data_IF_896622660843
#
_entry.id   IF_896622660843
#
_cell.length_a   1.000
_cell.length_b   1.000
_cell.length_c   1.000
_cell.angle_alpha   90.00
_cell.angle_beta   90.00
_cell.angle_gamma   90.00
#
_symmetry.space_group_name_H-M   'P 1'
#
loop_
_entity.id
_entity.type
_entity.pdbx_description
1 polymer ?
#
# COMPACT_ATOMS: atom_id res chain seq x y z
N UNK A 1 33.15 1.57 21.75
CA UNK A 1 32.29 0.66 22.98
C UNK A 1 30.79 1.53 22.48
N UNK A 2 30.91 2.99 22.01
CA UNK A 2 29.68 3.51 21.84
C UNK A 2 29.37 3.38 20.31
N UNK A 3 29.92 2.95 19.59
CA UNK A 3 29.53 2.86 18.18
C UNK A 3 28.79 1.54 17.96
N UNK A 4 29.22 0.58 19.10
CA UNK A 4 28.52 -0.74 19.04
C UNK A 4 27.47 -0.91 19.51
N UNK A 5 27.08 -0.10 20.64
CA UNK A 5 25.86 0.39 21.38
C UNK A 5 24.47 1.13 20.19
N UNK A 6 25.71 2.17 19.55
CA UNK A 6 24.74 2.71 18.51
C UNK A 6 24.11 2.25 17.55
N UNK A 7 25.30 1.08 16.91
CA UNK A 7 24.53 0.38 16.28
C UNK A 7 23.76 -0.90 16.63
N UNK A 8 23.88 -1.58 17.66
CA UNK A 8 23.01 -1.92 18.35
C UNK A 8 21.05 -1.64 18.43
N UNK A 9 21.44 0.17 19.48
CA UNK A 9 19.70 0.57 19.19
C UNK A 9 19.36 1.06 18.22
N UNK A 10 20.58 1.47 17.06
CA UNK A 10 19.86 1.47 15.50
C UNK A 10 19.45 0.23 14.59
N UNK A 11 19.77 -1.31 15.13
CA UNK A 11 19.25 -2.87 14.93
C UNK A 11 17.57 -2.62 15.35
N UNK A 12 17.70 -2.57 16.48
CA UNK A 12 16.63 -3.22 17.46
C UNK A 12 15.57 -1.78 17.42
N UNK A 13 15.81 -0.98 16.96
CA UNK A 13 14.71 0.14 16.35
C UNK A 13 13.75 0.25 14.60
N UNK A 14 15.27 -0.58 13.71
CA UNK A 14 14.78 -1.23 12.28
C UNK A 14 13.98 -2.59 12.94
N UNK A 15 14.10 -3.08 13.57
CA UNK A 15 13.33 -4.30 13.85
C UNK A 15 12.40 -4.23 14.24
N UNK A 16 11.91 -3.32 15.40
CA UNK A 16 10.70 -2.76 15.68
C UNK A 16 9.85 -2.28 14.89
N UNK A 17 10.22 -1.42 14.39
CA UNK A 17 9.64 -1.46 13.03
C UNK A 17 9.04 -2.26 11.66
N UNK A 18 9.88 -3.20 11.31
CA UNK A 18 9.75 -4.19 10.33
C UNK A 18 8.85 -5.26 10.81
N UNK A 19 9.07 -5.77 12.26
CA UNK A 19 7.87 -6.15 12.97
C UNK A 19 6.48 -6.01 12.98
N UNK A 20 6.05 -4.54 13.05
CA UNK A 20 4.95 -3.52 13.40
C UNK A 20 4.82 -3.55 11.89
N UNK A 21 5.47 -3.66 10.80
CA UNK A 21 4.68 -2.92 9.23
C UNK A 21 4.34 -4.34 8.85
N UNK A 22 5.43 -5.81 9.04
CA UNK A 22 4.90 -6.74 8.18
C UNK A 22 3.59 -7.67 9.10
N UNK A 23 3.48 -7.56 10.39
CA UNK A 23 2.29 -7.61 11.17
C UNK A 23 1.19 -6.54 11.16
N UNK A 24 1.08 -5.45 10.52
CA UNK A 24 -0.27 -4.78 10.81
C UNK A 24 -0.20 -4.35 12.21
N UNK A 25 0.41 -4.04 13.06
CA UNK A 25 0.40 -3.79 14.36
C UNK A 25 0.36 -2.77 14.78
N UNK A 26 0.39 -2.09 16.21
CA UNK A 26 1.30 -1.12 16.46
C UNK A 26 2.55 -1.07 16.26
N UNK A 27 3.01 0.05 16.19
CA UNK A 27 4.56 0.27 16.84
C UNK A 27 4.67 0.65 18.06
N UNK A 28 5.95 -0.50 18.77
CA UNK A 28 6.07 -0.15 19.75
C UNK A 28 7.97 -0.55 19.98
N UNK A 29 8.46 0.14 20.72
CA UNK A 29 10.18 0.39 20.83
C UNK A 29 10.26 -0.40 22.08
N UNK A 30 11.38 -1.16 21.82
CA UNK A 30 11.76 -1.58 23.60
C UNK A 30 12.41 -0.63 24.10
N UNK A 31 12.20 -0.68 25.53
CA UNK A 31 12.89 0.34 26.72
C UNK A 31 14.30 0.31 26.76
N UNK A 32 15.34 -0.31 25.57
CA UNK A 32 16.77 0.00 25.75
C UNK A 32 17.02 1.52 24.67
N UNK A 33 15.89 1.65 24.39
CA UNK A 33 15.59 3.18 23.15
C UNK A 33 15.13 4.35 23.95
N UNK A 34 14.78 3.81 24.84
CA UNK A 34 14.24 5.33 25.96
C UNK A 34 15.12 6.43 25.78
N UNK A 35 16.58 6.13 25.79
CA UNK A 35 17.16 7.69 26.08
C UNK A 35 17.58 8.00 24.19
N UNK A 36 17.23 7.23 23.59
CA UNK A 36 17.30 7.54 21.57
C UNK A 36 16.51 8.17 21.43
N UNK A 37 15.67 9.15 22.02
CA UNK A 37 14.87 10.00 21.55
C UNK A 37 14.48 10.34 19.71
N UNK A 38 15.31 10.92 19.46
CA UNK A 38 15.52 11.14 17.84
C UNK A 38 15.33 10.07 17.21
N UNK A 39 15.99 8.94 17.65
CA UNK A 39 15.97 7.49 16.65
C UNK A 39 14.83 6.84 16.31
N UNK A 40 14.15 6.75 17.96
CA UNK A 40 12.64 6.63 17.71
C UNK A 40 11.56 7.86 17.63
N UNK A 41 11.84 8.70 16.87
CA UNK A 41 11.05 9.50 16.33
C UNK A 41 10.94 9.46 14.69
N UNK A 42 12.60 9.08 14.13
CA UNK A 42 12.90 9.15 13.20
C UNK A 42 12.19 7.67 12.48
N UNK A 43 12.63 6.29 13.20
CA UNK A 43 11.84 5.28 12.88
C UNK A 43 10.17 5.50 12.56
N UNK A 44 9.17 6.44 13.88
CA UNK A 44 8.07 5.99 14.16
C UNK A 44 7.62 7.03 12.66
N UNK A 45 8.33 8.38 12.61
CA UNK A 45 7.74 8.63 11.35
C UNK A 45 8.20 7.96 9.93
N UNK A 46 9.23 7.60 9.85
CA UNK A 46 9.28 6.33 8.52
C UNK A 46 7.92 5.35 8.29
N UNK A 47 7.81 4.77 9.70
CA UNK A 47 6.59 3.69 9.64
C UNK A 47 5.44 4.09 9.26
N UNK A 48 4.83 5.39 9.34
CA UNK A 48 3.83 6.34 9.52
C UNK A 48 3.67 6.44 7.87
N UNK A 49 4.73 6.84 7.63
CA UNK A 49 4.85 7.48 6.15
C UNK A 49 4.87 6.29 5.10
N UNK A 50 5.12 4.95 5.15
CA UNK A 50 5.39 4.03 4.35
C UNK A 50 3.88 3.43 4.60
N UNK A 51 3.08 3.84 5.73
CA UNK A 51 1.66 2.87 5.86
C UNK A 51 0.99 4.00 5.08
N UNK A 52 0.81 5.06 5.33
CA UNK A 52 0.31 6.31 4.59
C UNK A 52 0.66 6.19 3.12
N UNK A 53 1.67 5.58 2.30
CA UNK A 53 1.80 5.56 1.01
C UNK A 53 1.29 3.61 0.35
N UNK A 54 1.12 2.93 1.17
CA UNK A 54 0.77 1.64 1.19
C UNK A 54 -0.49 2.28 0.90
N UNK A 55 -1.51 2.63 1.58
CA UNK A 55 -2.77 3.18 1.96
C UNK A 55 -3.16 3.83 0.47
N UNK A 56 -2.89 5.08 0.31
CA UNK A 56 -2.53 5.77 -1.00
C UNK A 56 -2.85 4.64 -2.15
N UNK A 57 -1.65 3.83 -2.34
CA UNK A 57 -1.68 2.85 -3.61
C UNK A 57 -2.74 2.42 -3.54
N UNK A 58 -3.24 1.62 -2.57
CA UNK A 58 -4.40 0.50 -2.47
C UNK A 58 -5.38 1.20 -2.71
N UNK A 59 -5.66 2.20 -2.19
CA UNK A 59 -6.89 3.66 -2.84
C UNK A 59 -6.89 3.78 -4.56
N UNK A 60 -5.05 3.95 -4.91
CA UNK A 60 -5.37 4.02 -6.22
C UNK A 60 -5.64 3.04 -7.16
N UNK A 61 -5.47 1.67 -6.66
CA UNK A 61 -5.67 0.58 -7.42
C UNK A 61 -7.12 0.11 -7.65
N UNK A 62 -7.58 0.58 -5.99
CA UNK A 62 -9.23 0.58 -6.11
C UNK A 62 -10.19 1.09 -7.18
N UNK A 63 -9.66 2.15 -6.90
CA UNK A 63 -10.43 3.35 -8.15
C UNK A 63 -9.95 3.28 -9.53
N UNK A 64 -8.72 2.58 -9.94
CA UNK A 64 -8.72 2.34 -11.22
C UNK A 64 -9.16 1.13 -11.49
N UNK A 65 -9.49 -0.07 -11.19
CA UNK A 65 -10.61 -1.04 -11.21
C UNK A 65 -11.87 -0.89 -11.15
N UNK A 66 -12.35 0.17 -10.46
CA UNK A 66 -14.16 0.84 -10.50
C UNK A 66 -13.85 1.33 -11.70
N UNK A 67 -12.79 2.21 -12.57
CA UNK A 67 -13.11 2.60 -13.68
C UNK A 67 -12.91 2.03 -14.91
N UNK A 68 -12.25 0.64 -14.75
CA UNK A 68 -12.40 -0.49 -15.91
C UNK A 68 -13.23 -1.17 -15.84
N UNK A 69 -14.20 -1.49 -14.30
CA UNK A 69 -15.40 -2.01 -14.65
C UNK A 69 -16.22 -1.44 -15.30
N UNK A 70 -16.35 0.14 -14.94
CA UNK A 70 -17.45 1.17 -15.63
C UNK A 70 -17.09 1.02 -17.36
N UNK A 71 -15.74 1.12 -17.50
CA UNK A 71 -15.79 1.34 -19.21
C UNK A 71 -16.45 0.07 -19.58
N UNK A 72 -16.22 -1.49 -19.13
CA UNK A 72 -17.00 -2.40 -19.42
C UNK A 72 -18.18 -2.35 -19.46
N UNK A 73 -18.68 -1.74 -19.03
CA UNK A 73 -20.33 -1.90 -18.45
C UNK A 73 -20.82 -1.27 -19.54
N UNK A 74 -20.05 0.01 -19.95
CA UNK A 74 -20.53 0.51 -20.71
C UNK A 74 -20.39 0.36 -22.55
N UNK A 75 -18.96 -0.82 -22.72
CA UNK A 75 -18.62 -0.84 -23.89
C UNK A 75 -19.16 -2.64 -24.43
N UNK A 76 -19.43 -3.42 -23.49
CA UNK A 76 -20.19 -4.54 -23.65
C UNK A 76 -21.45 -4.92 -24.14
N UNK A 77 -22.62 -3.33 -23.56
CA UNK A 77 -23.92 -3.55 -24.48
C UNK A 77 -23.47 -3.32 -26.54
N UNK A 78 -22.93 -2.56 -26.19
CA UNK A 78 -22.26 -2.08 -27.77
C UNK A 78 -21.47 -3.06 -29.00
N UNK A 79 -21.02 -3.60 -28.09
CA UNK A 79 -20.07 -4.90 -28.73
C UNK A 79 -21.38 -5.58 -29.26
N UNK A 80 -22.69 -6.18 -28.13
CA UNK A 80 -23.60 -6.89 -28.47
C UNK A 80 -24.72 -6.95 -29.66
N UNK A 81 -24.71 -5.25 -29.31
CA UNK A 81 -25.73 -4.49 -30.46
C UNK A 81 -24.62 -4.12 -31.94
N UNK A 82 -23.76 -4.25 -32.27
CA UNK A 82 -22.78 -4.12 -33.22
C UNK A 82 -22.60 -5.48 -33.88
N UNK A 83 -22.76 -6.65 -33.02
CA UNK A 83 -23.05 -8.00 -33.77
C UNK A 83 -24.35 -8.19 -34.41
N UNK A 84 -25.25 -7.97 -33.45
CA UNK A 84 -26.44 -8.42 -33.70
C UNK A 84 -27.04 -7.46 -35.13
N UNK A 85 -26.96 -6.31 -35.02
CA UNK A 85 -26.73 -5.57 -36.24
C UNK A 85 -26.21 -5.80 -37.59
N UNK A 86 -24.75 -6.71 -37.00
CA UNK A 86 -24.19 -7.50 -38.33
C UNK A 86 -24.83 -8.39 -39.02
N UNK A 87 -25.59 -9.47 -38.20
CA UNK A 87 -26.63 -10.35 -38.72
C UNK A 87 -28.15 -9.97 -39.40
N UNK A 88 -28.58 -8.73 -38.68
CA UNK A 88 -29.58 -8.68 -39.30
C UNK A 88 -29.89 -8.14 -40.89
N UNK A 89 -28.48 -7.40 -41.13
CA UNK A 89 -27.99 -6.69 -42.49
C UNK A 89 -27.53 -8.02 -43.18
N UNK A 90 -27.19 -9.37 -43.55
CA UNK A 90 -26.74 -10.27 -44.24
C UNK A 90 -28.56 -10.67 -44.05
N UNK A 91 -29.04 -10.62 -43.07
CA UNK A 91 -30.14 -11.77 -43.22
C UNK A 91 -31.69 -11.54 -44.20
N UNK A 92 -31.79 -9.75 -44.83
CA UNK A 92 -31.97 -9.57 -46.08
C UNK A 92 -32.11 -9.07 -47.03
#
# INVERSE_FOLDING_TARGET
>A
MLESESRLNAALATAARLNAEVNNTALVFPDELDDDVELVKQETALYQSRRESLEKGLAGLRQGAELVQRELALTRPLGDQGAASKVEGVAS
#
